data_IF_757229454031
#
_entry.id   IF_757229454031
#
_cell.length_a   1.000
_cell.length_b   1.000
_cell.length_c   1.000
_cell.angle_alpha   90.00
_cell.angle_beta   90.00
_cell.angle_gamma   90.00
#
_symmetry.space_group_name_H-M   'P 1'
#
loop_
_entity.id
_entity.type
_entity.pdbx_description
1 polymer ?
#
# COMPACT_ATOMS: atom_id res chain seq x y z
N UNK A 1 39.87 -1.53 -30.28
CA UNK A 1 38.63 -0.43 -29.20
C UNK A 1 37.95 -2.04 -28.53
N UNK A 2 38.78 -1.64 -27.20
CA UNK A 2 37.28 -2.90 -26.65
C UNK A 2 37.43 -2.91 -25.20
N UNK A 3 37.74 -1.67 -24.45
CA UNK A 3 37.06 -1.44 -23.25
C UNK A 3 35.79 -0.60 -22.98
N UNK A 4 35.20 0.64 -23.93
CA UNK A 4 34.41 1.29 -23.62
C UNK A 4 32.52 0.38 -23.47
N UNK A 5 32.79 -1.14 -24.38
CA UNK A 5 31.56 -1.80 -24.63
C UNK A 5 31.17 -2.50 -23.00
N UNK A 6 32.79 -2.57 -22.49
CA UNK A 6 31.98 -3.14 -21.31
C UNK A 6 31.70 -2.75 -20.08
N UNK A 7 31.32 -1.05 -20.10
CA UNK A 7 30.60 -0.41 -19.29
C UNK A 7 29.18 0.14 -19.62
N UNK A 8 29.66 0.20 -21.30
CA UNK A 8 28.23 0.39 -21.48
C UNK A 8 26.72 -0.59 -21.29
N UNK A 9 27.56 -2.05 -21.16
CA UNK A 9 26.59 -3.41 -20.95
C UNK A 9 26.50 -3.04 -19.24
N UNK A 10 27.18 -2.81 -18.56
CA UNK A 10 27.08 -3.11 -17.41
C UNK A 10 26.17 -1.75 -16.40
N UNK A 11 26.28 -0.62 -17.33
CA UNK A 11 25.02 0.65 -16.92
C UNK A 11 23.90 0.23 -17.51
N UNK A 12 23.32 -0.51 -18.37
CA UNK A 12 22.09 -1.04 -19.30
C UNK A 12 21.48 -1.95 -18.18
N UNK A 13 22.19 -2.90 -17.29
CA UNK A 13 21.90 -3.80 -16.40
C UNK A 13 21.24 -3.14 -15.05
N UNK A 14 21.81 -2.03 -14.65
CA UNK A 14 21.15 -1.22 -13.41
C UNK A 14 20.09 -0.37 -13.91
N UNK A 15 19.62 -0.50 -15.09
CA UNK A 15 18.18 0.67 -15.38
C UNK A 15 17.28 -0.20 -15.24
N UNK A 16 17.45 -1.75 -15.46
CA UNK A 16 16.14 -2.84 -15.38
C UNK A 16 15.28 -3.28 -13.83
N UNK A 17 16.25 -2.86 -12.55
CA UNK A 17 15.98 -3.44 -11.52
C UNK A 17 14.69 -2.12 -10.57
N UNK A 18 13.98 -1.37 -11.76
CA UNK A 18 13.20 -0.97 -11.17
C UNK A 18 11.97 -1.15 -11.66
N UNK A 19 11.42 -2.63 -11.06
CA UNK A 19 10.03 -2.72 -11.00
C UNK A 19 9.24 -1.75 -10.75
N UNK A 20 8.32 -1.01 -11.17
CA UNK A 20 7.36 -0.57 -10.71
C UNK A 20 6.29 -1.47 -9.64
N UNK A 21 6.62 -1.37 -8.78
CA UNK A 21 5.49 -2.12 -7.47
C UNK A 21 3.67 -1.08 -7.79
N UNK A 22 3.24 -1.62 -8.59
CA UNK A 22 1.93 -1.32 -8.77
C UNK A 22 1.53 -2.21 -7.63
N UNK A 23 0.44 -1.18 -6.71
CA UNK A 23 -0.24 -2.14 -5.71
C UNK A 23 -1.17 -2.73 -6.73
N UNK A 24 -1.95 -3.61 -6.95
CA UNK A 24 -2.81 -4.74 -8.17
C UNK A 24 -3.45 -5.40 -6.84
N UNK A 25 -5.01 -5.40 -7.10
CA UNK A 25 -5.82 -6.44 -5.75
C UNK A 25 -6.88 -5.50 -5.46
N UNK A 26 -8.19 -6.27 -4.76
CA UNK A 26 -9.08 -5.84 -4.46
C UNK A 26 -8.87 -5.67 -2.57
N UNK A 27 -9.05 -4.65 -2.17
CA UNK A 27 -8.62 -4.51 -0.50
C UNK A 27 -10.46 -4.12 -0.07
N UNK A 28 -10.68 -4.45 1.41
CA UNK A 28 -11.33 -3.84 2.34
C UNK A 28 -10.54 -3.02 3.10
N UNK A 29 -10.75 -1.80 3.16
CA UNK A 29 -10.00 -0.80 4.31
C UNK A 29 -11.06 -0.74 5.32
N UNK A 30 -10.49 -1.03 6.64
CA UNK A 30 -11.44 -1.15 7.88
C UNK A 30 -10.36 0.08 8.71
N UNK A 31 -11.08 0.48 10.12
CA UNK A 31 -10.77 0.79 11.02
C UNK A 31 -11.69 0.59 12.48
N UNK A 32 -10.64 1.15 13.32
CA UNK A 32 -10.66 1.02 14.36
C UNK A 32 -10.58 2.57 15.26
N UNK A 33 -11.44 2.67 16.22
CA UNK A 33 -11.06 4.26 16.79
C UNK A 33 -10.16 4.54 17.80
N UNK A 34 -9.93 5.44 18.53
CA UNK A 34 -9.08 5.34 19.79
C UNK A 34 -9.20 4.53 21.07
N UNK A 35 -10.50 4.05 21.30
CA UNK A 35 -10.77 3.20 22.00
C UNK A 35 -10.72 1.70 21.98
N UNK A 36 -10.72 1.30 20.53
CA UNK A 36 -10.01 0.38 19.91
C UNK A 36 -11.56 -0.58 19.68
N UNK A 37 -12.56 0.35 19.46
CA UNK A 37 -13.99 -0.23 18.70
C UNK A 37 -13.61 0.16 17.30
N UNK A 38 -14.44 -0.63 16.54
CA UNK A 38 -14.71 -1.30 15.34
C UNK A 38 -15.86 0.43 14.56
N UNK A 39 -15.04 1.08 13.72
CA UNK A 39 -15.64 1.69 12.62
C UNK A 39 -17.09 1.37 11.75
N UNK A 40 -18.32 1.25 11.95
CA UNK A 40 -18.78 0.77 10.99
C UNK A 40 -18.55 1.10 9.59
N UNK A 41 -18.03 1.19 9.43
CA UNK A 41 -16.70 1.50 7.73
C UNK A 41 -16.54 0.80 7.07
N UNK A 42 -17.01 0.27 5.86
CA UNK A 42 -15.78 -0.84 5.21
C UNK A 42 -16.08 -0.08 3.91
N UNK A 43 -14.61 0.17 3.57
CA UNK A 43 -14.72 0.49 2.33
C UNK A 43 -13.52 -0.19 1.49
N UNK A 44 -13.93 -1.04 -0.12
CA UNK A 44 -13.34 -1.48 -1.40
C UNK A 44 -13.00 -0.93 -1.97
N UNK A 45 -11.44 -1.31 -2.24
CA UNK A 45 -10.84 -0.17 -2.98
C UNK A 45 -9.61 -1.14 -3.68
N UNK A 46 -9.58 -0.50 -4.81
CA UNK A 46 -8.78 -1.45 -5.96
C UNK A 46 -7.71 -0.30 -5.97
N UNK A 47 -6.03 -1.46 -5.88
CA UNK A 47 -5.05 -1.19 -5.72
C UNK A 47 -4.47 -0.40 -4.96
N UNK A 48 -4.18 0.86 -5.97
CA UNK A 48 -3.60 2.19 -5.09
C UNK A 48 -4.86 2.97 -4.40
N UNK A 49 -5.69 2.26 -4.75
CA UNK A 49 -7.21 3.33 -4.31
C UNK A 49 -6.77 3.44 -3.15
N UNK A 50 -6.46 2.54 -2.52
CA UNK A 50 -6.56 2.26 -0.58
C UNK A 50 -5.84 3.29 -0.51
N UNK A 51 -4.88 4.34 -0.53
CA UNK A 51 -4.28 5.35 0.12
C UNK A 51 -5.55 6.57 0.15
N UNK A 52 -6.46 6.68 -0.78
CA UNK A 52 -7.46 7.57 -0.29
C UNK A 52 -8.14 7.23 0.51
N UNK A 53 -8.41 5.77 0.87
CA UNK A 53 -9.43 5.10 1.71
C UNK A 53 -8.74 5.89 2.82
N UNK A 54 -7.71 5.59 3.00
CA UNK A 54 -6.64 5.72 4.51
C UNK A 54 -6.89 6.95 4.53
N UNK A 55 -6.56 7.59 3.77
CA UNK A 55 -7.14 9.29 4.02
C UNK A 55 -8.01 9.71 4.33
N UNK A 56 -8.87 9.26 4.27
CA UNK A 56 -10.11 9.27 4.64
C UNK A 56 -10.88 9.10 5.62
N UNK A 57 -10.41 7.64 6.58
CA UNK A 57 -10.33 6.98 7.73
C UNK A 57 -9.76 8.04 8.54
N UNK A 58 -8.27 8.98 8.16
CA UNK A 58 -7.89 9.78 8.78
C UNK A 58 -8.41 11.10 9.33
N UNK A 59 -8.71 11.74 8.14
CA UNK A 59 -9.40 12.87 8.57
C UNK A 59 -10.62 13.12 8.93
N UNK A 60 -11.86 12.02 9.20
CA UNK A 60 -12.56 11.62 9.63
C UNK A 60 -12.69 11.66 11.07
N UNK A 61 -11.74 10.40 11.34
CA UNK A 61 -11.26 10.16 12.74
C UNK A 61 -9.79 10.16 12.95
N UNK A 62 -9.59 11.18 13.46
CA UNK A 62 -7.87 11.37 14.13
C UNK A 62 -7.76 10.54 14.96
N UNK A 63 -6.00 9.88 14.99
CA UNK A 63 -5.79 8.93 15.90
C UNK A 63 -6.26 7.83 15.54
N UNK A 64 -7.44 7.39 14.44
CA UNK A 64 -7.60 5.83 14.09
C UNK A 64 -6.26 5.26 13.65
N UNK A 65 -6.86 3.74 13.54
CA UNK A 65 -5.84 2.59 13.56
C UNK A 65 -6.69 1.34 12.27
N UNK A 66 -5.85 2.06 10.96
CA UNK A 66 -6.76 1.49 9.74
C UNK A 66 -6.05 0.25 9.53
N UNK A 67 -6.73 -0.91 9.23
CA UNK A 67 -5.82 -2.12 8.48
C UNK A 67 -7.02 -2.48 7.68
N UNK A 68 -6.21 -3.09 6.26
CA UNK A 68 -6.50 -3.40 4.83
C UNK A 68 -6.22 -4.93 4.81
N UNK A 69 -6.92 -5.25 4.21
CA UNK A 69 -7.40 -7.01 3.75
C UNK A 69 -7.30 -7.20 2.80
N UNK A 70 -6.98 -8.11 1.72
CA UNK A 70 -6.86 -8.46 1.04
C UNK A 70 -8.44 -9.53 0.63
N UNK A 71 -9.29 -8.96 -0.30
CA UNK A 71 -10.24 -9.05 -0.48
C UNK A 71 -11.06 -10.54 -0.83
N UNK A 72 -9.94 -10.91 -1.22
CA UNK A 72 -9.68 -12.59 -2.17
C UNK A 72 -9.41 -13.69 -0.65
N UNK A 73 -8.11 -13.62 -0.10
CA UNK A 73 -7.69 -14.25 0.56
C UNK A 73 -8.10 -13.97 2.28
N UNK A 74 -8.53 -12.62 2.39
CA UNK A 74 -8.60 -12.09 3.90
C UNK A 74 -7.42 -11.75 4.46
N UNK A 75 -6.62 -11.73 3.87
CA UNK A 75 -4.97 -11.56 4.72
C UNK A 75 -4.92 -10.18 4.65
N UNK A 76 -4.22 -9.75 5.80
CA UNK A 76 -3.90 -8.40 5.80
C UNK A 76 -2.44 -8.10 5.27
N UNK A 77 -2.79 -6.69 4.54
CA UNK A 77 -1.60 -6.54 3.15
C UNK A 77 -0.61 -5.49 4.62
N UNK A 78 0.20 -6.37 4.82
CA UNK A 78 0.84 -5.41 5.99
C UNK A 78 2.13 -5.16 5.71
N UNK A 79 2.38 -4.53 4.13
CA UNK A 79 3.45 -3.51 4.04
C UNK A 79 2.60 -2.21 3.77
N UNK A 80 1.43 -2.01 4.44
CA UNK A 80 0.16 -1.02 4.06
C UNK A 80 -0.44 -0.94 5.47
N UNK A 81 -0.27 -2.00 6.61
CA UNK A 81 -1.14 -2.16 7.57
C UNK A 81 -0.51 -2.91 8.98
N UNK A 82 -0.65 -2.74 10.39
CA UNK A 82 -2.06 -1.29 10.40
C UNK A 82 -0.96 -0.09 10.31
N UNK A 83 -2.09 1.04 9.78
CA UNK A 83 -1.57 2.06 9.41
C UNK A 83 -2.39 3.18 10.87
N UNK A 84 -1.34 4.04 11.72
CA UNK A 84 -1.85 4.69 12.77
C UNK A 84 -2.38 6.30 12.10
N UNK A 85 -3.27 6.45 12.44
CA UNK A 85 -3.78 8.21 11.78
C UNK A 85 -3.14 8.76 12.75
N UNK A 86 -2.21 10.31 12.21
CA UNK A 86 -1.82 11.24 13.13
C UNK A 86 -2.71 12.44 13.73
#
# INVERSE_FOLDING_TARGET
MSASIKYLAAAAALLMLGGCVTLSGDYNVTAVDVSGAPIPMVITSHGSAIYSSRNMFCQNFPKATVTIRDLNTGEELKSESPYHCR
#
